data_IF_831175547456
#
_entry.id   IF_831175547456
#
_cell.length_a   1.000
_cell.length_b   1.000
_cell.length_c   1.000
_cell.angle_alpha   90.00
_cell.angle_beta   90.00
_cell.angle_gamma   90.00
#
_symmetry.space_group_name_H-M   'P 1'
#
loop_
_entity.id
_entity.type
_entity.pdbx_description
1 polymer ?
#
# COMPACT_ATOMS: atom_id res chain seq x y z
N UNK A 1 -2.92 13.18 -13.24
CA UNK A 1 -1.99 12.44 -11.92
C UNK A 1 -1.93 12.45 -10.58
N UNK A 2 -2.37 11.20 -9.91
CA UNK A 2 -2.34 10.77 -8.55
C UNK A 2 -1.65 10.41 -7.43
N UNK A 3 -0.89 11.31 -6.89
CA UNK A 3 -0.20 10.58 -6.27
C UNK A 3 -0.50 10.96 -4.33
N UNK A 4 -0.04 9.69 -3.85
CA UNK A 4 -0.45 9.23 -2.42
C UNK A 4 0.36 8.42 -1.65
N UNK A 5 0.68 8.32 -0.38
CA UNK A 5 0.92 7.22 0.18
C UNK A 5 -0.30 6.50 1.04
N UNK A 6 0.46 5.53 1.42
CA UNK A 6 -0.51 4.33 2.27
C UNK A 6 0.24 4.08 3.41
N UNK A 7 -0.05 4.44 5.01
CA UNK A 7 1.07 4.25 5.69
C UNK A 7 0.34 2.82 6.44
N UNK A 8 1.22 2.09 7.55
CA UNK A 8 0.89 0.92 7.98
C UNK A 8 1.09 0.59 9.09
N UNK A 9 0.55 0.28 10.29
CA UNK A 9 1.40 -0.14 11.35
C UNK A 9 1.32 -1.18 12.08
N UNK A 10 1.99 -2.07 11.80
CA UNK A 10 1.92 -3.52 12.49
C UNK A 10 1.84 -3.53 14.02
N UNK A 11 0.99 -4.30 14.57
CA UNK A 11 0.92 -5.36 15.65
C UNK A 11 2.24 -5.05 16.32
N UNK A 12 2.89 -5.32 17.35
CA UNK A 12 4.00 -5.97 17.46
C UNK A 12 4.69 -7.64 17.65
N UNK A 13 5.06 -7.69 17.12
CA UNK A 13 5.49 -8.99 16.83
C UNK A 13 4.74 -9.95 15.15
N UNK A 14 4.33 -8.65 14.67
CA UNK A 14 3.58 -9.02 13.35
C UNK A 14 3.80 -8.38 11.90
N UNK A 15 5.45 -8.02 12.18
CA UNK A 15 5.68 -6.64 11.47
C UNK A 15 6.50 -7.76 10.04
N UNK A 16 6.84 -9.01 10.61
CA UNK A 16 7.45 -9.78 9.43
C UNK A 16 6.19 -10.53 8.49
N UNK A 17 5.16 -10.84 9.04
CA UNK A 17 4.10 -10.95 8.68
C UNK A 17 3.41 -9.89 7.49
N UNK A 18 3.06 -8.55 8.17
CA UNK A 18 2.51 -8.01 7.13
C UNK A 18 3.58 -7.15 6.57
N UNK A 19 5.68 -7.09 6.72
CA UNK A 19 6.07 -7.01 5.34
C UNK A 19 6.07 -8.00 4.48
N UNK A 20 5.76 -9.10 4.54
CA UNK A 20 5.60 -10.08 3.66
C UNK A 20 4.52 -9.57 2.68
N UNK A 21 3.00 -9.96 3.30
CA UNK A 21 1.65 -9.60 2.49
C UNK A 21 1.97 -8.05 1.35
N UNK A 22 2.49 -7.20 2.38
CA UNK A 22 2.73 -5.92 1.63
C UNK A 22 3.40 -6.03 0.79
N UNK A 23 4.77 -6.54 0.68
CA UNK A 23 5.37 -6.99 -0.60
C UNK A 23 4.74 -7.82 -1.56
N UNK A 24 3.91 -8.92 -1.44
CA UNK A 24 3.19 -9.12 -2.00
C UNK A 24 2.19 -8.91 -3.06
N UNK A 25 1.88 -7.40 -2.91
CA UNK A 25 1.13 -6.47 -3.16
C UNK A 25 1.80 -5.59 -4.47
N UNK A 26 2.44 -5.74 -4.28
CA UNK A 26 3.99 -4.84 -5.44
C UNK A 26 3.66 -5.48 -7.04
N UNK A 27 3.89 -6.67 -7.01
CA UNK A 27 4.14 -7.16 -8.87
C UNK A 27 2.49 -7.03 -9.14
N UNK A 28 1.70 -7.48 -8.90
CA UNK A 28 0.34 -7.32 -9.59
C UNK A 28 -0.02 -5.88 -9.30
N UNK A 29 0.36 -4.77 -8.62
CA UNK A 29 -0.03 -3.53 -8.94
C UNK A 29 0.78 -2.93 -10.07
N UNK A 30 1.91 -3.34 -9.94
CA UNK A 30 3.24 -2.50 -10.79
C UNK A 30 2.34 -3.01 -12.21
N UNK A 31 1.78 -3.91 -12.38
CA UNK A 31 1.08 -4.62 -13.65
C UNK A 31 0.13 -4.29 -14.33
N UNK A 32 -0.54 -3.39 -13.43
CA UNK A 32 -1.92 -2.42 -13.56
C UNK A 32 -1.73 -1.14 -14.73
N UNK A 33 -2.60 -1.36 -15.59
CA UNK A 33 -1.69 -0.33 -17.03
C UNK A 33 -2.23 1.11 -16.61
N UNK A 34 -2.85 1.87 -15.36
CA UNK A 34 -2.84 3.07 -14.95
C UNK A 34 -1.71 3.03 -13.83
N UNK A 35 -1.24 2.32 -13.26
CA UNK A 35 -0.13 2.13 -12.31
C UNK A 35 1.18 3.41 -12.52
N UNK A 36 1.58 3.83 -11.93
CA UNK A 36 2.80 4.52 -12.63
C UNK A 36 4.12 4.42 -11.48
N UNK A 37 3.80 4.20 -10.50
CA UNK A 37 4.72 4.19 -9.28
C UNK A 37 3.88 3.37 -8.03
N UNK A 38 4.50 2.44 -8.00
CA UNK A 38 4.33 1.48 -6.86
C UNK A 38 5.30 0.95 -6.07
N UNK A 39 6.12 2.10 -4.71
CA UNK A 39 7.02 1.36 -3.78
C UNK A 39 6.59 1.16 -2.53
N UNK A 40 7.01 0.57 -1.83
CA UNK A 40 7.31 0.05 -0.32
C UNK A 40 8.57 0.20 0.59
N UNK A 41 8.30 0.91 1.05
CA UNK A 41 9.31 1.71 2.31
C UNK A 41 8.65 1.09 3.90
N UNK A 42 10.13 0.60 4.25
CA UNK A 42 9.88 0.21 5.73
C UNK A 42 10.81 0.91 6.84
N UNK A 43 9.97 1.63 7.62
CA UNK A 43 11.25 2.56 8.28
C UNK A 43 11.94 1.89 8.67
N UNK A 44 12.92 3.09 9.05
CA UNK A 44 14.61 2.69 9.33
C UNK A 44 14.65 1.92 10.29
N UNK A 45 13.91 2.84 11.61
CA UNK A 45 14.23 2.81 13.20
C UNK A 45 13.02 2.05 13.48
N UNK A 46 12.19 1.93 12.89
CA UNK A 46 11.22 1.00 13.47
C UNK A 46 10.04 0.21 12.65
N UNK A 47 10.61 -1.24 13.01
CA UNK A 47 10.30 -2.56 12.05
C UNK A 47 8.32 -2.36 11.68
N UNK A 48 7.93 -2.43 12.70
CA UNK A 48 6.33 -2.23 12.15
C UNK A 48 5.67 -1.24 11.50
N UNK A 49 6.49 -0.10 10.87
CA UNK A 49 5.72 0.92 10.18
C UNK A 49 6.20 1.61 8.98
N UNK A 50 5.44 0.71 7.99
CA UNK A 50 5.45 0.75 6.51
C UNK A 50 4.95 1.74 5.59
N UNK A 51 5.28 1.98 4.79
CA UNK A 51 4.35 3.25 3.64
C UNK A 51 4.83 2.59 2.48
N UNK A 52 3.69 2.92 1.63
CA UNK A 52 3.99 2.63 -0.17
C UNK A 52 4.12 3.83 -0.27
N UNK A 53 4.79 4.08 -1.33
CA UNK A 53 4.45 5.85 -2.32
C UNK A 53 3.98 5.54 -3.38
N UNK A 54 2.63 6.06 -3.91
CA UNK A 54 1.85 5.50 -5.54
C UNK A 54 1.79 6.95 -6.10
N UNK A 55 1.38 5.86 -7.55
CA UNK A 55 0.88 7.20 -8.66
C UNK A 55 0.27 6.39 -9.47
N UNK A 56 -0.97 6.66 -9.79
CA UNK A 56 -1.42 6.26 -10.23
C UNK A 56 -1.74 7.32 -11.76
N UNK A 57 -2.46 7.22 -13.25
CA UNK A 57 -2.29 8.27 -14.40
C UNK A 57 -3.29 8.92 -13.90
N UNK A 58 -4.43 8.25 -13.39
CA UNK A 58 -5.93 9.30 -13.59
C UNK A 58 -6.56 8.41 -12.33
N UNK A 59 -7.47 9.29 -11.87
CA UNK A 59 -8.39 9.43 -10.92
C UNK A 59 -9.16 7.72 -11.31
N UNK A 60 -9.38 7.64 -12.85
CA UNK A 60 -9.86 6.11 -12.95
C UNK A 60 -9.33 4.99 -12.90
N UNK A 61 -7.78 5.10 -13.05
CA UNK A 61 -6.94 4.25 -12.47
C UNK A 61 -6.84 4.37 -11.15
N UNK A 62 -7.00 5.06 -10.28
CA UNK A 62 -7.08 5.04 -8.85
C UNK A 62 -8.03 4.17 -7.70
N UNK A 63 -9.22 4.14 -9.01
CA UNK A 63 -10.57 3.58 -8.97
C UNK A 63 -10.25 2.08 -9.07
N UNK A 64 -9.54 1.86 -10.07
CA UNK A 64 -9.75 0.68 -10.80
C UNK A 64 -8.82 -0.12 -9.81
N UNK A 65 -7.48 0.33 -9.29
CA UNK A 65 -6.71 -0.61 -8.69
C UNK A 65 -7.39 -1.12 -7.01
N UNK A 66 -8.40 -0.16 -6.38
CA UNK A 66 -9.59 -0.47 -5.16
C UNK A 66 -10.31 -1.67 -5.37
N UNK A 67 -10.60 -2.19 -6.87
CA UNK A 67 -11.41 -3.08 -7.21
C UNK A 67 -11.14 -4.28 -7.36
N UNK A 68 -9.84 -4.21 -7.97
CA UNK A 68 -8.97 -5.56 -8.07
C UNK A 68 -8.91 -6.27 -6.91
N UNK A 69 -9.17 -8.09 -7.54
CA UNK A 69 -8.83 -8.93 -7.11
C UNK A 69 -7.54 -8.90 -5.82
N UNK A 70 -6.16 -8.54 -6.48
CA UNK A 70 -5.18 -8.21 -5.38
C UNK A 70 -5.49 -7.39 -4.52
N UNK A 71 -6.30 -6.36 -4.56
CA UNK A 71 -6.27 -5.21 -3.84
C UNK A 71 -7.06 -5.75 -2.56
N UNK A 72 -8.15 -6.47 -2.66
CA UNK A 72 -9.35 -7.66 -2.11
C UNK A 72 -8.16 -8.04 -0.83
N UNK A 73 -7.65 -9.04 -1.71
CA UNK A 73 -6.60 -10.14 -1.17
C UNK A 73 -5.94 -8.99 -0.32
N UNK A 74 -5.38 -8.01 -0.46
CA UNK A 74 -4.38 -7.55 0.61
C UNK A 74 -4.84 -7.27 1.84
N UNK A 75 -6.43 -6.49 1.24
CA UNK A 75 -7.14 -5.75 2.42
C UNK A 75 -7.08 -6.94 3.09
N UNK A 76 -7.77 -7.99 3.30
CA UNK A 76 -8.15 -9.52 3.67
C UNK A 76 -7.17 -9.64 4.45
N UNK A 77 -6.04 -9.85 4.10
CA UNK A 77 -4.36 -10.42 4.78
C UNK A 77 -4.46 -9.37 5.68
N UNK A 78 -4.04 -8.20 5.46
CA UNK A 78 -3.45 -7.60 6.84
C UNK A 78 -4.56 -7.06 7.74
N UNK A 79 -5.86 -7.52 7.61
CA UNK A 79 -6.91 -7.13 8.67
C UNK A 79 -6.53 -7.38 10.53
N UNK A 80 -5.79 -8.43 10.55
CA UNK A 80 -5.68 -8.75 11.80
C UNK A 80 -3.71 -8.22 12.12
N UNK A 81 -3.47 -7.98 11.53
CA UNK A 81 -1.83 -7.90 11.15
C UNK A 81 -1.35 -6.44 12.03
N UNK A 82 -3.03 -5.75 12.17
CA UNK A 82 -2.72 -4.13 12.10
C UNK A 82 -2.75 -3.86 13.43
N UNK A 83 -2.04 -2.68 13.74
CA UNK A 83 -2.22 -1.73 15.17
C UNK A 83 -3.31 -0.95 14.82
N UNK A 84 -3.60 -0.55 13.87
CA UNK A 84 -4.44 1.00 13.56
C UNK A 84 -4.70 0.50 12.22
N UNK A 85 -5.63 1.40 12.08
CA UNK A 85 -6.68 1.87 10.55
C UNK A 85 -5.41 2.14 9.86
N UNK A 86 -5.54 1.65 8.46
CA UNK A 86 -4.48 2.52 7.10
C UNK A 86 -4.25 3.94 6.98
N UNK A 87 -3.33 4.56 6.89
CA UNK A 87 -3.67 6.17 6.88
C UNK A 87 -3.07 6.50 5.10
N UNK A 88 -4.46 7.27 4.14
CA UNK A 88 -4.58 7.59 3.57
C UNK A 88 -3.98 9.03 3.39
N UNK A 89 -3.00 9.12 2.78
CA UNK A 89 -2.40 10.67 2.47
C UNK A 89 -2.29 10.96 1.09
N UNK A 90 -3.12 12.38 0.07
CA UNK A 90 -3.54 12.66 -1.42
C UNK A 90 -2.34 14.00 -1.47
N UNK A 91 -1.45 14.24 -2.45
CA UNK A 91 -0.75 15.29 -2.91
C UNK A 91 -1.01 15.56 -3.56
N UNK A 92 -0.52 16.54 -3.77
CA UNK A 92 -0.48 18.05 -5.01
C UNK A 92 0.90 17.96 -5.89
N UNK A 93 1.62 17.58 -6.74
CA UNK A 93 2.74 17.93 -7.41
C UNK A 93 2.91 19.26 -7.56
N UNK A 94 4.06 20.41 -6.91
CA UNK A 94 4.05 21.95 -7.49
C UNK A 94 5.16 21.53 -8.67
#
# INVERSE_FOLDING_TARGET
MIHLTATFHAQPGKEQQLKEVLTQALEPTRNEEGCVRYQLFQDKDNACHFVFQEQFKDQEAFEFHGKTEHFARLINQIENLLECEPKLAFFNEL
#
